data_IF_600301714077
#
_entry.id   IF_600301714077
#
_cell.length_a   1.000
_cell.length_b   1.000
_cell.length_c   1.000
_cell.angle_alpha   90.00
_cell.angle_beta   90.00
_cell.angle_gamma   90.00
#
_symmetry.space_group_name_H-M   'P 1'
#
loop_
_entity.id
_entity.type
_entity.pdbx_description
1 polymer ?
#
# COMPACT_ATOMS: atom_id res chain seq x y z
N UNK A 1 15.12 28.39 26.49
CA UNK A 1 16.73 27.79 26.36
C UNK A 1 17.03 27.34 25.32
N UNK A 2 18.02 27.93 24.80
CA UNK A 2 18.81 27.70 23.54
C UNK A 2 20.26 27.53 23.64
N UNK A 3 20.49 26.15 23.43
CA UNK A 3 22.31 26.10 23.86
C UNK A 3 22.78 24.57 23.93
N UNK A 4 22.13 23.45 23.93
CA UNK A 4 22.37 22.22 24.16
C UNK A 4 22.10 20.82 23.39
N UNK A 5 21.71 21.40 21.85
CA UNK A 5 21.47 20.67 21.24
C UNK A 5 22.46 20.78 20.38
N UNK A 6 23.39 21.08 19.71
CA UNK A 6 24.49 21.13 18.92
C UNK A 6 25.59 20.61 19.39
N UNK A 7 26.39 20.10 20.46
CA UNK A 7 27.34 19.28 21.06
C UNK A 7 26.80 18.15 20.92
N UNK A 8 25.99 17.79 21.31
CA UNK A 8 25.14 16.71 21.00
C UNK A 8 25.27 15.90 19.71
N UNK A 9 24.97 16.67 18.60
CA UNK A 9 25.00 15.93 17.35
C UNK A 9 26.51 15.69 16.81
N UNK A 10 27.36 16.41 17.55
CA UNK A 10 28.70 15.92 17.19
C UNK A 10 29.12 15.33 17.83
N UNK A 11 28.85 14.56 18.73
CA UNK A 11 29.30 13.40 19.76
C UNK A 11 29.13 12.37 19.53
N UNK A 12 27.86 12.04 18.31
CA UNK A 12 27.42 10.85 17.94
C UNK A 12 28.27 10.52 16.63
N UNK A 13 28.78 11.89 15.44
CA UNK A 13 29.23 11.52 14.09
C UNK A 13 30.80 11.08 14.64
N UNK A 14 31.49 11.20 16.05
CA UNK A 14 32.99 10.86 16.34
C UNK A 14 32.78 9.72 16.48
N UNK A 15 31.71 8.91 17.10
CA UNK A 15 31.52 7.72 17.33
C UNK A 15 31.36 6.75 16.38
N UNK A 16 30.59 7.26 15.25
CA UNK A 16 31.21 5.75 13.98
C UNK A 16 32.63 5.88 13.49
N UNK A 17 33.48 6.63 13.74
CA UNK A 17 34.97 6.67 12.99
C UNK A 17 35.84 5.86 14.03
N UNK A 18 35.50 4.39 13.80
CA UNK A 18 36.47 3.37 14.81
C UNK A 18 36.61 2.67 14.21
N UNK A 19 37.71 2.38 13.40
CA UNK A 19 38.36 1.66 12.58
C UNK A 19 38.91 0.21 12.38
N UNK A 20 38.17 -0.71 11.60
CA UNK A 20 38.96 -2.10 11.60
C UNK A 20 39.20 -1.91 10.17
N UNK A 21 40.05 -2.86 9.68
CA UNK A 21 41.32 -2.64 8.57
C UNK A 21 40.78 -3.75 7.05
N UNK A 22 40.42 -3.58 6.21
CA UNK A 22 41.17 -4.01 4.90
C UNK A 22 40.96 -2.98 3.64
N UNK A 23 42.20 -2.52 3.88
CA UNK A 23 42.51 -1.19 2.93
C UNK A 23 42.99 -1.74 1.61
N UNK A 24 42.17 -1.22 0.44
CA UNK A 24 43.25 -1.25 -0.97
C UNK A 24 42.91 -2.64 -1.72
N UNK A 25 41.33 -2.86 -1.82
CA UNK A 25 41.02 -3.37 -2.92
C UNK A 25 39.42 -3.45 -3.71
N UNK A 26 38.83 -2.51 -2.45
CA UNK A 26 37.57 -2.19 -2.49
C UNK A 26 36.70 -1.09 -3.13
N UNK A 27 37.79 0.14 -3.02
CA UNK A 27 37.76 1.55 -2.65
C UNK A 27 36.65 2.07 -4.27
N UNK A 28 36.69 0.98 -5.16
CA UNK A 28 36.59 2.07 -6.16
C UNK A 28 34.72 1.20 -6.81
N UNK A 29 34.14 0.14 -6.44
CA UNK A 29 32.69 -0.10 -6.70
C UNK A 29 32.06 0.53 -5.56
N UNK A 30 32.27 0.37 -4.22
CA UNK A 30 31.65 1.64 -3.33
C UNK A 30 31.86 2.61 -4.10
N UNK A 31 31.98 3.69 -3.50
CA UNK A 31 31.26 5.30 -4.20
C UNK A 31 30.25 4.66 -5.87
N UNK A 32 30.47 4.17 -6.01
CA UNK A 32 29.25 4.16 -7.20
C UNK A 32 28.39 3.59 -6.97
N UNK A 33 28.41 2.37 -5.89
CA UNK A 33 26.94 1.89 -5.33
C UNK A 33 26.51 2.90 -4.26
N UNK A 34 26.93 3.48 -3.37
CA UNK A 34 26.56 4.48 -2.51
C UNK A 34 26.00 6.19 -3.42
N UNK A 35 26.51 6.11 -4.44
CA UNK A 35 26.65 7.73 -5.59
C UNK A 35 24.98 6.88 -6.08
N UNK A 36 24.38 5.63 -6.39
CA UNK A 36 23.63 5.04 -7.30
C UNK A 36 22.37 5.29 -6.00
N UNK A 37 22.38 4.49 -4.96
CA UNK A 37 21.69 5.03 -3.48
C UNK A 37 21.02 5.99 -3.44
N UNK A 38 22.05 7.05 -3.54
CA UNK A 38 22.12 8.73 -3.31
C UNK A 38 20.76 9.21 -4.20
N UNK A 39 21.17 8.99 -5.43
CA UNK A 39 20.37 9.25 -7.36
C UNK A 39 19.31 8.73 -6.62
N UNK A 40 19.21 7.60 -6.36
CA UNK A 40 17.57 7.20 -6.60
C UNK A 40 16.97 7.58 -5.73
N UNK A 41 17.27 8.14 -3.65
CA UNK A 41 16.97 8.67 -3.00
C UNK A 41 16.48 10.07 -4.10
N UNK A 42 17.20 11.19 -4.27
CA UNK A 42 16.70 12.19 -4.85
C UNK A 42 15.96 12.26 -5.92
N UNK A 43 15.79 11.31 -6.53
CA UNK A 43 14.39 10.74 -7.84
C UNK A 43 13.23 10.79 -6.80
N UNK A 44 13.75 9.54 -5.86
CA UNK A 44 12.16 9.18 -5.22
C UNK A 44 11.41 11.02 -4.71
N UNK A 45 12.33 11.53 -3.92
CA UNK A 45 12.36 13.40 -3.19
C UNK A 45 11.48 14.13 -4.09
N UNK A 46 12.09 14.00 -5.77
CA UNK A 46 11.73 14.69 -7.16
C UNK A 46 10.53 14.01 -7.53
N UNK A 47 9.64 12.83 -7.06
CA UNK A 47 8.27 12.11 -7.42
C UNK A 47 9.12 11.31 -8.70
N UNK A 48 10.34 11.30 -9.40
CA UNK A 48 10.74 10.40 -10.40
C UNK A 48 10.77 9.07 -10.23
N UNK A 49 9.76 8.55 -9.74
CA UNK A 49 9.85 7.01 -9.47
C UNK A 49 10.48 5.94 -10.04
N UNK A 50 10.35 6.51 -11.78
CA UNK A 50 10.91 5.49 -12.59
C UNK A 50 12.58 5.57 -12.59
N UNK A 51 13.16 6.86 -12.61
CA UNK A 51 14.62 7.19 -12.63
C UNK A 51 15.25 6.30 -11.40
N UNK A 52 14.05 6.52 -10.32
CA UNK A 52 14.62 5.87 -9.15
C UNK A 52 14.89 4.02 -9.19
N UNK A 53 13.58 3.42 -9.92
CA UNK A 53 13.70 2.25 -10.60
C UNK A 53 15.15 1.91 -11.53
N UNK A 54 15.02 3.12 -12.77
CA UNK A 54 16.17 1.88 -13.38
C UNK A 54 17.33 2.32 -13.11
N UNK A 55 17.82 3.47 -11.57
CA UNK A 55 19.01 3.47 -11.36
C UNK A 55 19.27 1.90 -10.62
N UNK A 56 18.44 1.24 -9.70
CA UNK A 56 19.02 0.74 -9.00
C UNK A 56 18.35 -0.98 -9.16
N UNK A 57 17.17 -1.10 -9.84
CA UNK A 57 16.95 -2.31 -10.65
C UNK A 57 18.34 -3.50 -10.73
N UNK A 58 19.14 -2.63 -12.01
CA UNK A 58 19.84 -3.10 -12.64
C UNK A 58 21.01 -3.91 -11.66
N UNK A 59 21.35 -3.54 -10.68
CA UNK A 59 22.33 -4.06 -9.48
C UNK A 59 21.42 -5.11 -8.56
N UNK A 60 20.58 -5.07 -8.43
CA UNK A 60 19.76 -5.53 -7.58
C UNK A 60 19.35 -7.56 -7.62
N UNK A 61 19.48 -8.44 -6.39
CA UNK A 61 19.99 -9.30 -6.28
C UNK A 61 18.84 -9.66 -5.18
N UNK A 62 17.44 -10.27 -5.60
CA UNK A 62 16.87 -11.20 -5.09
C UNK A 62 17.06 -12.16 -4.35
N UNK A 63 17.92 -12.81 -4.48
CA UNK A 63 18.59 -13.80 -3.42
C UNK A 63 19.16 -13.22 -2.59
N UNK A 64 20.06 -11.96 -2.83
CA UNK A 64 20.89 -11.85 -1.84
C UNK A 64 20.39 -10.09 -1.34
N UNK A 65 18.94 -9.72 -1.37
CA UNK A 65 19.01 -8.24 -1.20
C UNK A 65 19.78 -7.28 -0.39
N UNK A 66 20.33 -6.42 -0.45
CA UNK A 66 20.45 -5.57 0.21
C UNK A 66 19.04 -4.69 0.12
N UNK A 67 19.23 -4.20 1.97
CA UNK A 67 17.79 -3.47 2.59
C UNK A 67 17.60 -2.59 1.92
N UNK A 68 18.50 -1.34 1.93
CA UNK A 68 17.92 -0.18 1.59
C UNK A 68 17.91 0.16 0.01
N UNK A 69 18.25 -0.95 -0.60
CA UNK A 69 18.27 -1.13 -2.24
C UNK A 69 16.60 -1.39 -2.45
N UNK A 70 16.69 -2.84 -1.36
CA UNK A 70 14.99 -3.17 -1.70
C UNK A 70 13.75 -2.03 -1.10
N UNK A 71 14.34 -1.56 -0.22
CA UNK A 71 13.31 -0.05 0.64
C UNK A 71 13.09 0.72 -0.39
N UNK A 72 14.03 1.28 -1.40
CA UNK A 72 14.01 2.21 -2.30
C UNK A 72 13.09 1.85 -3.55
N UNK A 73 13.45 0.36 -3.81
CA UNK A 73 12.75 -0.37 -5.18
C UNK A 73 11.34 -0.13 -4.78
N UNK A 74 10.95 -0.47 -3.24
CA UNK A 74 9.59 -1.03 -3.10
C UNK A 74 8.96 0.74 -3.28
N UNK A 75 9.68 1.47 -2.24
CA UNK A 75 9.11 3.00 -2.48
C UNK A 75 9.07 3.65 -4.01
N UNK A 76 9.66 3.32 -4.79
CA UNK A 76 9.60 3.37 -6.24
C UNK A 76 8.49 3.20 -6.97
N UNK A 77 8.16 1.86 -6.35
CA UNK A 77 7.07 1.14 -7.13
C UNK A 77 5.65 0.98 -6.68
N UNK A 78 5.87 1.36 -5.36
CA UNK A 78 4.38 2.22 -4.83
C UNK A 78 4.20 3.59 -4.99
N UNK A 79 5.11 4.54 -5.47
CA UNK A 79 5.23 5.85 -5.95
C UNK A 79 4.45 5.83 -7.57
N UNK A 80 5.19 4.96 -8.26
CA UNK A 80 4.51 5.11 -9.64
C UNK A 80 2.95 4.44 -9.55
N UNK A 81 2.92 3.33 -9.09
CA UNK A 81 1.16 3.45 -8.61
C UNK A 81 0.57 3.84 -7.78
N UNK A 82 1.15 5.22 -7.45
CA UNK A 82 0.30 6.45 -7.26
C UNK A 82 0.35 6.46 -6.10
N UNK A 83 1.05 5.81 -4.83
CA UNK A 83 1.16 5.73 -3.46
C UNK A 83 2.87 6.57 -3.35
N UNK A 84 2.15 7.61 -2.91
CA UNK A 84 3.50 9.38 -2.04
C UNK A 84 3.18 8.81 -0.70
N UNK A 85 3.86 8.13 0.03
CA UNK A 85 3.95 8.35 1.94
C UNK A 85 4.49 9.42 1.90
N UNK A 86 5.68 10.15 1.35
CA UNK A 86 6.10 11.68 1.53
C UNK A 86 4.38 12.17 1.86
N UNK A 87 3.77 12.29 0.91
CA UNK A 87 2.69 12.99 0.66
C UNK A 87 1.30 12.82 1.54
N UNK A 88 1.41 10.89 2.08
CA UNK A 88 -0.02 11.05 3.29
C UNK A 88 0.93 11.61 4.09
N UNK A 89 2.09 11.60 4.97
CA UNK A 89 2.22 12.22 5.90
C UNK A 89 2.43 13.74 6.11
N UNK A 90 2.28 14.38 5.00
CA UNK A 90 2.64 15.97 5.09
C UNK A 90 1.05 16.38 4.89
N UNK A 91 -0.12 15.46 4.57
CA UNK A 91 -1.31 15.80 4.53
C UNK A 91 -2.38 15.04 5.68
N UNK A 92 -1.76 14.24 6.43
CA UNK A 92 -2.59 13.77 7.05
C UNK A 92 -3.40 14.39 8.22
N UNK A 93 -3.46 15.72 8.40
CA UNK A 93 -3.69 16.58 9.37
C UNK A 93 -5.12 17.25 9.50
N UNK A 94 -5.68 17.38 7.96
CA UNK A 94 -6.71 17.75 7.09
C UNK A 94 -8.18 17.14 6.87
N UNK A 95 -8.10 16.01 6.90
CA UNK A 95 -9.61 15.73 6.69
C UNK A 95 -10.39 15.75 8.00
N UNK A 96 -11.83 16.17 8.24
CA UNK A 96 -12.83 15.66 9.27
C UNK A 96 -13.56 14.80 7.88
N UNK A 97 -13.34 14.06 6.90
CA UNK A 97 -13.84 13.10 5.78
C UNK A 97 -13.96 11.66 6.57
N UNK A 98 -14.97 10.97 6.05
CA UNK A 98 -14.89 9.33 5.87
C UNK A 98 -13.60 8.71 5.35
N UNK A 99 -13.47 7.07 6.01
CA UNK A 99 -12.10 7.48 6.33
C UNK A 99 -11.46 6.86 4.73
N UNK A 100 -12.47 6.38 3.74
CA UNK A 100 -12.65 6.22 2.26
C UNK A 100 -11.89 7.18 1.64
N UNK A 101 -12.57 8.86 1.90
CA UNK A 101 -12.56 10.16 1.22
C UNK A 101 -10.78 10.66 1.48
N UNK A 102 -9.68 9.94 2.83
CA UNK A 102 -9.23 10.17 3.52
C UNK A 102 -7.64 9.28 2.42
N UNK A 103 -7.84 7.81 1.90
CA UNK A 103 -7.28 7.23 1.45
C UNK A 103 -7.18 8.00 -0.19
N UNK A 104 -8.41 8.18 -0.72
CA UNK A 104 -8.19 8.68 -2.17
C UNK A 104 -7.65 10.29 -2.29
N UNK A 105 -7.47 10.50 -1.27
CA UNK A 105 -6.31 12.33 -0.81
C UNK A 105 -5.27 11.58 -0.91
N UNK A 106 -4.88 10.72 -0.02
CA UNK A 106 -3.46 9.64 0.21
C UNK A 106 -2.72 9.25 -1.22
N UNK A 107 -3.66 8.97 -1.88
CA UNK A 107 -2.84 8.19 -3.57
C UNK A 107 -3.11 9.53 -4.76
N UNK A 108 -1.66 9.75 -4.71
CA UNK A 108 -1.48 10.60 -6.09
C UNK A 108 -2.56 10.19 -7.19
N UNK A 109 -3.52 9.53 -7.52
CA UNK A 109 -4.00 9.03 -8.49
C UNK A 109 -5.07 10.15 -9.45
N UNK A 110 -4.80 9.77 -10.52
CA UNK A 110 -5.53 10.52 -11.66
C UNK A 110 -6.91 10.32 -11.45
N UNK A 111 -7.64 10.73 -10.54
CA UNK A 111 -9.65 10.06 -10.80
C UNK A 111 -10.02 10.98 -11.49
N UNK A 112 -11.09 10.36 -12.56
CA UNK A 112 -11.83 11.02 -13.31
C UNK A 112 -13.24 10.63 -12.60
N UNK A 113 -14.08 12.24 -12.94
CA UNK A 113 -15.33 11.84 -12.52
C UNK A 113 -14.98 13.60 -10.98
N UNK A 114 -15.95 14.24 -12.07
CA UNK A 114 -16.11 15.43 -10.57
C UNK A 114 -17.45 15.50 -10.54
N UNK A 115 -17.84 16.36 -9.07
CA UNK A 115 -19.15 16.48 -8.40
C UNK A 115 -19.63 17.02 -9.32
N UNK A 116 -21.45 16.67 -9.87
CA UNK A 116 -22.03 17.72 -11.16
C UNK A 116 -22.32 18.59 -10.08
N UNK A 117 -22.28 20.06 -10.90
CA UNK A 117 -21.96 21.35 -10.31
C UNK A 117 -23.45 21.20 -9.81
N UNK A 118 -23.98 21.30 -8.26
CA UNK A 118 -24.64 21.45 -7.82
C UNK A 118 -25.28 19.94 -7.51
N UNK A 119 -24.56 19.18 -6.71
CA UNK A 119 -24.64 18.11 -6.49
C UNK A 119 -23.86 18.25 -5.05
N UNK A 120 -24.74 18.03 -3.59
CA UNK A 120 -23.65 18.37 -2.88
C UNK A 120 -22.52 17.48 -2.11
N UNK A 121 -21.41 17.98 -1.74
CA UNK A 121 -19.87 17.53 -1.97
C UNK A 121 -19.83 15.67 -2.04
N UNK A 122 -19.78 15.11 -3.01
CA UNK A 122 -19.36 13.65 -2.42
C UNK A 122 -19.67 13.01 -3.98
N UNK A 123 -19.42 12.99 -5.29
CA UNK A 123 -19.39 13.16 -6.39
C UNK A 123 -18.93 11.14 -6.43
N UNK A 124 -19.12 10.55 -7.38
CA UNK A 124 -18.50 9.34 -7.71
C UNK A 124 -17.17 10.21 -8.58
N UNK A 125 -15.89 8.93 -7.51
CA UNK A 125 -14.81 9.80 -7.73
C UNK A 125 -14.30 7.87 -8.69
N UNK A 126 -13.53 8.14 -9.44
CA UNK A 126 -13.23 6.56 -10.46
C UNK A 126 -11.74 7.11 -10.95
N UNK A 127 -10.63 5.67 -10.86
CA UNK A 127 -9.55 5.38 -11.47
C UNK A 127 -9.93 5.29 -12.76
N UNK A 128 -9.34 5.34 -13.95
CA UNK A 128 -9.18 4.82 -15.22
C UNK A 128 -9.04 3.65 -15.14
N UNK A 129 -10.34 2.57 -15.65
CA UNK A 129 -9.95 1.28 -15.77
C UNK A 129 -8.44 0.89 -16.56
N UNK A 130 -7.85 1.43 -17.26
CA UNK A 130 -6.87 1.40 -18.32
C UNK A 130 -5.46 1.27 -17.91
N UNK A 131 -5.75 1.78 -16.48
CA UNK A 131 -4.29 2.25 -15.74
C UNK A 131 -4.49 1.05 -14.28
N UNK A 132 -5.14 0.20 -14.01
CA UNK A 132 -5.37 -0.65 -13.37
C UNK A 132 -4.23 -1.70 -12.98
N UNK A 133 -4.39 -2.11 -14.79
CA UNK A 133 -3.03 -2.94 -14.73
C UNK A 133 -1.57 -2.71 -14.27
N UNK A 134 -1.69 -1.30 -14.74
CA UNK A 134 -0.22 -0.80 -14.69
C UNK A 134 -0.05 -0.53 -12.94
N UNK A 135 -0.44 -0.50 -12.39
CA UNK A 135 -0.62 -0.11 -10.61
C UNK A 135 -0.59 -1.32 -9.98
N UNK A 136 -2.01 -1.75 -10.56
CA UNK A 136 -1.47 -3.59 -9.97
C UNK A 136 -0.15 -4.43 -10.22
N UNK A 137 0.21 -4.05 -11.52
CA UNK A 137 1.70 -4.56 -11.70
C UNK A 137 2.93 -4.07 -10.82
N UNK A 138 2.78 -2.36 -10.89
CA UNK A 138 4.01 -2.03 -10.14
C UNK A 138 3.66 -1.91 -8.63
N UNK A 139 2.41 -2.35 -8.03
CA UNK A 139 2.02 -2.61 -6.12
C UNK A 139 2.62 -4.24 -6.21
N UNK A 140 2.49 -5.20 -7.13
CA UNK A 140 3.35 -6.51 -7.34
C UNK A 140 4.18 -6.44 -7.35
N UNK A 141 4.89 -5.58 -8.10
CA UNK A 141 6.91 -5.52 -7.83
C UNK A 141 7.38 -5.08 -6.41
N UNK A 142 6.19 -4.05 -6.10
CA UNK A 142 6.40 -3.47 -4.59
C UNK A 142 6.77 -4.40 -3.62
N UNK A 143 5.42 -5.22 -3.43
CA UNK A 143 5.53 -6.52 -2.84
C UNK A 143 6.40 -7.52 -2.59
N UNK A 144 7.07 -7.65 -4.57
CA UNK A 144 7.99 -8.66 -4.45
C UNK A 144 9.44 -8.26 -3.72
N UNK A 145 9.80 -7.16 -3.73
CA UNK A 145 11.07 -6.69 -3.56
C UNK A 145 11.07 -6.83 -2.02
N UNK A 146 9.57 -6.41 -1.29
CA UNK A 146 9.97 -6.31 0.23
C UNK A 146 9.63 -7.98 0.70
N UNK A 147 9.07 -8.91 -0.05
CA UNK A 147 8.97 -10.17 0.28
C UNK A 147 10.08 -10.91 0.23
N UNK A 148 11.25 -10.87 -1.10
CA UNK A 148 12.51 -11.09 -1.16
C UNK A 148 13.30 -10.25 0.13
N UNK A 149 13.25 -9.37 0.67
CA UNK A 149 13.98 -8.85 1.74
C UNK A 149 13.57 -9.88 3.30
N UNK A 150 11.97 -9.74 3.81
CA UNK A 150 11.42 -11.07 4.08
C UNK A 150 11.92 -12.08 4.48
N UNK A 151 12.06 -12.75 3.29
CA UNK A 151 12.87 -14.40 2.88
C UNK A 151 14.70 -14.28 3.28
N UNK A 152 14.78 -13.38 3.02
CA UNK A 152 16.22 -12.92 3.90
C UNK A 152 16.57 -12.80 5.24
N UNK A 153 15.96 -12.05 5.73
CA UNK A 153 15.25 -12.04 7.30
C UNK A 153 15.21 -13.30 8.08
N UNK A 154 14.66 -13.97 7.49
CA UNK A 154 14.01 -15.59 8.32
C UNK A 154 15.32 -16.67 7.74
N UNK A 155 15.71 -16.37 6.49
CA UNK A 155 17.00 -17.50 6.15
C UNK A 155 17.82 -17.36 6.96
N UNK A 156 18.36 -15.77 7.50
CA UNK A 156 19.16 -15.17 8.53
C UNK A 156 18.97 -15.08 10.12
N UNK A 157 17.76 -16.05 10.28
CA UNK A 157 17.10 -16.06 11.57
C UNK A 157 16.91 -14.79 12.38
N UNK A 158 16.27 -13.81 11.44
CA UNK A 158 16.27 -12.94 11.91
C UNK A 158 14.82 -11.68 12.05
N UNK A 159 14.09 -11.44 12.89
CA UNK A 159 13.07 -10.87 12.61
C UNK A 159 12.93 -9.96 11.10
N UNK A 160 11.73 -9.44 10.56
CA UNK A 160 11.97 -8.55 9.85
C UNK A 160 11.95 -7.38 10.68
N UNK A 161 12.02 -6.13 10.12
CA UNK A 161 12.01 -4.83 10.43
C UNK A 161 10.27 -4.24 10.58
N UNK A 162 10.20 -3.84 11.52
CA UNK A 162 8.94 -2.82 11.59
C UNK A 162 8.56 -1.75 10.53
N UNK A 163 9.40 -1.47 10.48
CA UNK A 163 9.16 -0.34 9.09
C UNK A 163 9.30 -0.97 7.66
N UNK A 164 10.13 -2.23 7.53
CA UNK A 164 9.39 -3.04 5.83
C UNK A 164 8.29 -3.96 6.39
N UNK A 165 7.92 -3.91 7.28
CA UNK A 165 5.88 -4.64 7.91
C UNK A 165 5.45 -3.49 7.49
N UNK A 166 4.75 -2.33 7.86
CA UNK A 166 4.30 -1.64 7.76
C UNK A 166 4.58 -1.00 6.54
N UNK A 167 5.40 -0.82 5.52
CA UNK A 167 5.57 -0.70 3.92
C UNK A 167 4.89 -1.64 3.20
N UNK A 168 5.20 -3.23 3.71
CA UNK A 168 4.52 -4.12 3.13
C UNK A 168 3.34 -4.20 3.13
N UNK A 169 2.33 -3.86 4.28
CA UNK A 169 0.96 -3.57 4.80
C UNK A 169 0.00 -2.55 3.92
N UNK A 170 1.46 -1.30 3.77
CA UNK A 170 0.41 -0.15 2.56
C UNK A 170 0.14 -0.83 1.49
N UNK A 171 1.18 -1.50 0.74
CA UNK A 171 1.50 -1.87 -0.37
C UNK A 171 0.09 -2.54 -0.53
N UNK A 172 0.19 -3.66 0.28
CA UNK A 172 -1.34 -4.73 0.21
C UNK A 172 -2.48 -4.29 0.69
N UNK A 173 -2.76 -3.08 1.42
CA UNK A 173 -3.65 -2.33 1.52
C UNK A 173 -4.15 -1.60 0.37
N UNK A 174 -3.24 -0.66 -0.90
CA UNK A 174 -3.60 -0.65 -1.67
C UNK A 174 -4.26 -1.26 -2.73
N UNK A 175 -3.10 -2.12 -2.86
CA UNK A 175 -3.33 -3.89 -3.91
C UNK A 175 -4.67 -4.29 -3.76
N UNK A 176 -4.96 -4.25 -2.21
CA UNK A 176 -6.71 -4.71 -1.91
C UNK A 176 -7.46 -3.91 -2.60
N UNK A 177 -7.60 -2.86 -2.39
CA UNK A 177 -8.21 -1.77 -2.92
C UNK A 177 -8.48 -1.65 -3.88
N UNK A 178 -7.29 -1.44 -4.68
CA UNK A 178 -7.75 -1.52 -6.46
C UNK A 178 -8.36 -2.97 -7.32
N UNK A 179 -7.64 -4.07 -6.79
CA UNK A 179 -8.32 -5.16 -6.97
C UNK A 179 -9.59 -5.27 -6.87
N UNK A 180 -10.37 -4.93 -5.28
CA UNK A 180 -11.74 -4.97 -5.49
C UNK A 180 -12.49 -3.91 -6.39
N UNK A 181 -11.72 -2.20 -6.69
CA UNK A 181 -12.51 -1.64 -7.58
C UNK A 181 -12.23 -2.38 -9.07
N UNK A 182 -11.30 -2.94 -9.24
CA UNK A 182 -11.09 -3.69 -10.54
C UNK A 182 -11.87 -4.58 -10.87
N UNK A 183 -12.30 -5.47 -10.19
CA UNK A 183 -13.50 -6.73 -9.94
C UNK A 183 -14.86 -5.83 -10.26
N UNK A 184 -15.29 -5.16 -8.81
CA UNK A 184 -16.46 -4.11 -9.60
C UNK A 184 -16.40 -3.63 -10.81
N UNK A 185 -15.29 -2.95 -11.37
CA UNK A 185 -15.26 -2.21 -12.71
C UNK A 185 -15.57 -2.80 -13.77
N UNK A 186 -15.27 -3.78 -13.94
CA UNK A 186 -15.16 -5.31 -15.02
C UNK A 186 -16.90 -5.81 -14.93
N UNK A 187 -17.90 -5.89 -14.70
CA UNK A 187 -18.98 -5.73 -14.33
C UNK A 187 -19.27 -5.32 -14.92
N UNK A 188 -19.51 -3.91 -15.18
CA UNK A 188 -19.89 -2.92 -16.19
C UNK A 188 -19.61 -2.28 -17.30
N UNK A 189 -18.32 -2.31 -17.14
CA UNK A 189 -17.07 -1.94 -18.34
C UNK A 189 -16.80 -0.67 -18.11
N UNK A 190 -16.55 -0.20 -16.79
CA UNK A 190 -16.76 1.15 -16.34
C UNK A 190 -15.22 1.95 -15.57
N UNK A 191 -14.94 2.85 -15.35
CA UNK A 191 -13.74 3.11 -14.50
C UNK A 191 -13.79 2.38 -12.77
N UNK A 192 -12.77 2.35 -12.37
CA UNK A 192 -12.40 1.74 -10.70
C UNK A 192 -13.18 2.32 -10.14
N UNK A 193 -13.93 2.28 -8.78
CA UNK A 193 -14.93 3.02 -8.03
C UNK A 193 -13.24 3.21 -6.64
N UNK A 194 -13.75 4.64 -6.31
CA UNK A 194 -12.71 4.60 -5.11
C UNK A 194 -13.93 5.32 -3.83
N UNK A 195 -14.55 5.46 -4.02
CA UNK A 195 -15.87 5.80 -3.52
C UNK A 195 -16.89 5.78 -2.95
N UNK A 196 -17.59 5.23 -1.80
CA UNK A 196 -18.98 5.01 -1.85
C UNK A 196 -20.00 5.33 -2.73
N UNK A 197 -19.70 6.59 -3.14
CA UNK A 197 -21.07 7.02 -4.60
C UNK A 197 -20.71 6.44 -5.76
N UNK A 198 -19.16 6.33 -6.12
CA UNK A 198 -19.13 5.62 -6.97
C UNK A 198 -19.36 3.64 -7.24
N UNK A 199 -19.05 3.28 -6.09
CA UNK A 199 -19.66 2.26 -6.11
C UNK A 199 -21.12 1.91 -6.03
N UNK A 200 -22.11 2.94 -5.21
CA UNK A 200 -23.38 2.88 -5.18
C UNK A 200 -23.86 3.10 -6.92
N UNK A 201 -22.98 3.64 -7.87
CA UNK A 201 -23.33 3.77 -9.02
C UNK A 201 -22.77 2.27 -10.19
N UNK A 202 -22.08 1.57 -9.46
CA UNK A 202 -22.05 0.23 -10.00
C UNK A 202 -23.01 -0.57 -9.30
N UNK A 203 -23.43 -0.90 -8.32
CA UNK A 203 -24.19 -1.74 -7.34
C UNK A 203 -25.42 -0.87 -6.96
N UNK A 204 -26.38 -0.46 -8.08
CA UNK A 204 -27.21 0.45 -7.30
C UNK A 204 -28.48 0.05 -6.73
N UNK A 205 -28.83 0.41 -6.02
CA UNK A 205 -30.31 0.08 -4.72
C UNK A 205 -31.67 -0.53 -5.65
N UNK A 206 -31.67 -1.42 -6.77
CA UNK A 206 -33.00 -1.74 -7.07
C UNK A 206 -32.47 -3.29 -7.59
N UNK A 207 -33.66 -3.95 -8.31
CA UNK A 207 -34.06 -5.39 -8.25
C UNK A 207 -33.18 -6.14 -8.88
N UNK A 208 -31.84 -5.13 -9.70
CA UNK A 208 -30.48 -6.08 -10.10
C UNK A 208 -29.36 -6.26 -9.00
N UNK A 209 -29.46 -5.92 -8.27
CA UNK A 209 -28.35 -5.76 -6.97
C UNK A 209 -27.76 -6.86 -6.55
N UNK A 210 -29.02 -8.05 -6.42
CA UNK A 210 -28.49 -9.13 -5.80
C UNK A 210 -27.46 -9.97 -6.59
N UNK A 211 -28.09 -9.85 -8.05
CA UNK A 211 -27.42 -10.40 -8.98
C UNK A 211 -25.99 -10.08 -9.17
N UNK A 212 -26.02 -8.67 -9.47
CA UNK A 212 -24.90 -8.13 -9.45
C UNK A 212 -23.61 -8.20 -8.15
N UNK A 213 -24.46 -8.48 -7.12
CA UNK A 213 -23.33 -9.28 -6.24
C UNK A 213 -22.82 -10.32 -6.41
N UNK A 214 -23.63 -11.42 -6.57
CA UNK A 214 -23.44 -12.74 -6.77
C UNK A 214 -22.79 -12.74 -8.41
N UNK A 215 -22.32 -11.90 -9.37
CA UNK A 215 -21.71 -11.85 -10.52
C UNK A 215 -20.20 -11.53 -9.56
N UNK A 216 -20.47 -10.38 -9.17
CA UNK A 216 -18.93 -9.83 -8.15
C UNK A 216 -18.17 -10.69 -7.74
N UNK A 217 -18.71 -11.55 -6.97
CA UNK A 217 -18.60 -12.46 -5.66
C UNK A 217 -18.02 -14.04 -6.78
N UNK A 218 -18.74 -14.04 -7.62
CA UNK A 218 -18.04 -15.17 -8.64
C UNK A 218 -16.84 -14.84 -9.03
N UNK A 219 -16.92 -13.50 -9.54
CA UNK A 219 -15.90 -12.92 -10.52
C UNK A 219 -14.53 -13.05 -9.03
N UNK A 220 -14.53 -13.02 -8.29
CA UNK A 220 -13.41 -12.94 -7.10
C UNK A 220 -13.12 -14.00 -6.76
N UNK A 221 -14.26 -15.30 -6.89
CA UNK A 221 -13.63 -17.07 -6.25
C UNK A 221 -13.65 -17.61 -7.10
N UNK A 222 -13.76 -16.98 -8.66
CA UNK A 222 -13.21 -17.90 -9.65
C UNK A 222 -11.31 -18.45 -9.40
N UNK A 223 -12.21 -20.11 -9.91
CA UNK A 223 -10.43 -20.70 -9.41
C UNK A 223 -9.93 -20.59 -10.56
N UNK A 224 -10.05 -19.96 -11.41
CA UNK A 224 -9.11 -19.86 -13.07
C UNK A 224 -8.00 -18.79 -13.02
N UNK A 225 -8.21 -17.75 -11.45
CA UNK A 225 -7.54 -16.58 -11.07
C UNK A 225 -7.09 -16.52 -9.86
N UNK A 226 -5.94 -16.07 -9.33
CA UNK A 226 -5.21 -15.80 -8.01
C UNK A 226 -5.84 -14.66 -7.24
N UNK A 227 -7.60 -14.10 -7.95
CA UNK A 227 -7.63 -13.14 -6.95
C UNK A 227 -7.98 -13.10 -5.64
N UNK A 228 -8.67 -14.36 -4.74
CA UNK A 228 -8.94 -14.35 -3.38
C UNK A 228 -8.02 -14.64 -2.72
N UNK A 229 -6.96 -15.91 -3.43
CA UNK A 229 -5.55 -16.08 -2.85
C UNK A 229 -4.76 -14.35 -2.32
N UNK A 230 -4.75 -13.71 -3.62
CA UNK A 230 -4.23 -12.47 -3.63
C UNK A 230 -4.61 -11.26 -2.29
N UNK A 231 -6.09 -11.13 -2.53
CA UNK A 231 -6.73 -10.33 -1.46
C UNK A 231 -6.77 -10.93 -0.24
N UNK A 232 -6.81 -12.41 0.35
CA UNK A 232 -6.20 -12.87 1.40
C UNK A 232 -5.12 -12.38 2.03
N UNK A 233 -4.27 -12.78 0.73
CA UNK A 233 -2.85 -12.37 1.26
C UNK A 233 -2.35 -11.00 1.82
N UNK A 234 -3.07 -10.33 1.36
CA UNK A 234 -3.08 -8.46 1.30
C UNK A 234 -3.65 -8.48 2.97
N UNK A 235 -4.85 -8.36 2.98
CA UNK A 235 -5.26 -9.14 4.71
C UNK A 235 -4.63 -9.08 5.61
N UNK A 236 -3.59 -10.33 5.36
CA UNK A 236 -2.99 -10.84 6.33
C UNK A 236 -1.95 -10.02 6.68
N UNK A 237 -1.15 -9.31 5.03
CA UNK A 237 -0.28 -8.43 5.75
C UNK A 237 -0.73 -7.11 6.09
N UNK A 238 -1.74 -6.54 5.62
CA UNK A 238 -2.35 -5.24 6.58
C UNK A 238 -2.51 -5.77 8.08
N UNK A 239 -3.32 -6.73 8.58
CA UNK A 239 -2.81 -6.88 9.85
C UNK A 239 -1.91 -7.41 10.60
N UNK A 240 -0.60 -7.48 10.07
CA UNK A 240 0.69 -7.70 10.43
C UNK A 240 1.07 -5.84 11.14
N UNK A 241 0.82 -5.07 9.50
CA UNK A 241 1.46 -4.02 9.64
C UNK A 241 0.31 -3.35 11.15
N UNK A 242 -0.64 -3.44 10.85
CA UNK A 242 -1.55 -2.79 11.75
C UNK A 242 -1.29 -3.46 13.69
N UNK A 243 -0.84 -4.85 13.91
CA UNK A 243 -0.09 -5.12 14.97
C UNK A 243 1.12 -4.19 15.23
N UNK A 244 1.90 -4.47 14.16
CA UNK A 244 3.56 -3.28 14.35
C UNK A 244 2.86 -1.65 14.50
N UNK A 245 1.64 -1.10 14.30
CA UNK A 245 1.31 0.07 14.91
C UNK A 245 0.23 0.35 16.32
N UNK A 246 0.25 -1.23 16.69
CA UNK A 246 -0.17 -1.31 17.94
C UNK A 246 0.82 -1.23 18.90
N UNK A 247 1.88 -1.94 19.05
CA UNK A 247 3.17 -2.41 19.46
C UNK A 247 3.96 -0.74 19.45
N UNK A 248 3.87 0.19 18.51
CA UNK A 248 4.95 1.27 18.49
C UNK A 248 4.38 2.12 18.97
N UNK A 249 2.68 2.61 18.54
CA UNK A 249 2.26 3.72 19.07
C UNK A 249 1.60 3.65 20.43
N UNK A 250 1.54 2.11 20.83
CA UNK A 250 0.59 1.84 21.77
C UNK A 250 -0.98 1.93 21.76
N UNK A 251 -1.45 1.34 22.49
CA UNK A 251 -3.15 0.41 22.85
C UNK A 251 -3.72 1.68 22.88
N UNK A 252 -3.97 2.83 22.74
CA UNK A 252 -4.58 4.33 22.63
C UNK A 252 -5.16 4.62 21.08
N UNK A 253 -4.75 3.67 20.12
CA UNK A 253 -4.44 4.15 18.98
C UNK A 253 -6.57 3.60 18.38
N UNK A 254 -7.24 4.13 17.71
CA UNK A 254 -8.54 4.04 17.15
C UNK A 254 -8.04 2.99 16.07
N UNK A 255 -6.48 2.80 15.45
CA UNK A 255 -6.42 2.12 14.00
C UNK A 255 -6.31 0.69 14.29
N UNK A 256 -5.79 0.26 15.56
CA UNK A 256 -5.88 -1.40 15.47
C UNK A 256 -7.67 -1.71 15.73
N UNK A 257 -8.19 -1.26 16.61
CA UNK A 257 -9.76 -1.32 16.80
C UNK A 257 -10.31 -1.36 15.58
N UNK A 258 -10.19 -0.44 14.67
CA UNK A 258 -11.20 0.16 13.41
C UNK A 258 -10.61 -0.68 12.60
N UNK A 259 -9.43 -1.52 12.62
CA UNK A 259 -9.15 -2.27 11.64
C UNK A 259 -9.86 -3.68 12.11
N UNK A 260 -9.74 -4.40 13.30
CA UNK A 260 -10.38 -5.30 13.88
C UNK A 260 -11.78 -5.14 13.97
N UNK A 261 -13.02 -4.14 13.93
CA UNK A 261 -14.23 -3.84 13.51
C UNK A 261 -14.76 -4.32 11.66
N UNK A 262 -13.68 -3.41 11.09
CA UNK A 262 -13.29 -4.11 9.57
C UNK A 262 -13.66 -5.39 9.12
N UNK A 263 -12.17 -5.90 9.56
CA UNK A 263 -12.14 -7.84 9.65
C UNK A 263 -13.33 -8.19 10.31
N UNK A 264 -14.15 -7.71 11.38
CA UNK A 264 -15.26 -8.70 11.51
C UNK A 264 -16.31 -8.48 11.04
N UNK A 265 -16.77 -7.07 10.54
CA UNK A 265 -17.44 -6.87 9.26
C UNK A 265 -17.33 -7.64 7.66
N UNK A 266 -16.08 -7.71 7.54
CA UNK A 266 -15.84 -8.30 5.97
C UNK A 266 -15.93 -9.79 6.28
N UNK A 267 -15.42 -10.70 7.70
CA UNK A 267 -15.22 -12.11 7.32
C UNK A 267 -16.30 -12.56 7.87
N UNK A 268 -17.42 -11.68 8.82
CA UNK A 268 -18.60 -12.29 9.66
C UNK A 268 -18.04 -12.98 10.69
N UNK A 269 -16.91 -12.59 11.38
CA UNK A 269 -16.65 -13.45 12.40
C UNK A 269 -15.35 -14.89 12.31
N UNK A 270 -14.93 -14.93 10.98
CA UNK A 270 -14.43 -15.66 10.34
C UNK A 270 -12.76 -15.65 10.48
N UNK A 271 -11.88 -16.21 9.92
CA UNK A 271 -10.37 -16.24 9.81
C UNK A 271 -10.13 -15.54 8.32
N UNK A 272 -8.93 -14.99 8.37
CA UNK A 272 -8.82 -14.31 6.82
C UNK A 272 -8.91 -15.27 5.86
N UNK A 273 -8.00 -16.63 6.50
CA UNK A 273 -8.20 -17.49 5.35
C UNK A 273 -9.35 -18.02 5.09
N UNK A 274 -10.73 -17.95 5.31
CA UNK A 274 -11.87 -18.26 5.38
C UNK A 274 -12.59 -16.83 4.16
N UNK A 275 -11.77 -16.08 4.27
CA UNK A 275 -12.11 -14.94 3.39
C UNK A 275 -12.47 -15.05 1.96
N UNK A 276 -14.28 -15.11 1.32
CA UNK A 276 -14.65 -15.65 0.14
C UNK A 276 -14.95 -13.99 -0.54
N UNK A 277 -15.71 -14.10 -1.76
CA UNK A 277 -16.02 -13.02 -2.58
C UNK A 277 -17.41 -12.84 -2.13
N UNK A 278 -18.13 -14.19 -1.75
CA UNK A 278 -19.86 -13.83 -0.87
C UNK A 278 -19.29 -12.74 0.46
N UNK A 279 -18.41 -12.90 1.06
CA UNK A 279 -17.95 -12.22 2.22
C UNK A 279 -18.03 -10.48 2.02
N UNK A 280 -16.85 -10.32 0.73
CA UNK A 280 -16.99 -9.54 0.67
C UNK A 280 -17.90 -8.48 -0.38
N UNK A 281 -18.72 -9.69 -1.00
CA UNK A 281 -20.06 -8.49 -1.49
C UNK A 281 -20.88 -8.47 -0.55
N UNK A 282 -21.32 -8.93 1.01
CA UNK A 282 -21.87 -8.69 1.83
C UNK A 282 -21.73 -8.00 2.34
N UNK A 283 -19.98 -7.26 2.90
CA UNK A 283 -19.40 -6.14 3.11
C UNK A 283 -19.74 -4.96 2.45
N UNK A 284 -19.76 -4.86 0.94
CA UNK A 284 -19.81 -3.90 0.07
C UNK A 284 -21.83 -3.80 0.24
N UNK A 285 -22.60 -4.37 0.73
CA UNK A 285 -24.06 -3.97 0.38
C UNK A 285 -24.25 -3.36 1.95
N UNK A 286 -23.81 -4.03 2.91
CA UNK A 286 -23.96 -3.68 4.28
C UNK A 286 -23.17 -2.47 4.73
N UNK A 287 -22.08 -2.61 4.99
CA UNK A 287 -21.17 -1.11 5.58
C UNK A 287 -20.97 -0.67 4.10
N UNK A 288 -20.79 -1.16 3.59
CA UNK A 288 -20.27 -0.13 2.13
C UNK A 288 -20.68 1.21 1.74
N UNK A 289 -22.44 0.51 1.58
CA UNK A 289 -23.07 1.00 0.35
C UNK A 289 -24.84 1.30 1.57
N UNK A 290 -24.51 0.97 2.70
CA UNK A 290 -25.42 1.18 4.20
C UNK A 290 -27.20 0.53 3.45
N UNK A 291 -27.17 -0.57 2.38
CA UNK A 291 -28.12 -0.78 1.86
C UNK A 291 -28.96 -2.65 3.08
N UNK A 292 -30.08 -2.57 3.06
CA UNK A 292 -30.40 -3.74 3.75
C UNK A 292 -31.05 -4.69 3.09
#
# INVERSE_FOLDING_TARGET
>A
MKGAILPLLVAVILCMGGCSSNLLESVSDDSSREADIESARIAIDDGDYQRAADILEPGYDPLAPDHEIARILASAYMGKAGIDFTYVLENSDESDGDSFDTLASALTLDITGQARPGSESGGGRFIVFDSADDMLGDLGKAKEFLDALFKSHVDNHRAPDQDDIIRMGVASAAHFIITVGKAAAELNGCNIPVNKYAYREIFPDDAGLDALLDDFSSLIDDPENDTLASLREDLVQVSAAIDVFDEVLGPYEDIAREFSDFLSKILGGETIENFTGINLAGYIRTELLGYN
#
